data_IF_395992184085
#
_entry.id   IF_395992184085
#
_cell.length_a   1.000
_cell.length_b   1.000
_cell.length_c   1.000
_cell.angle_alpha   90.00
_cell.angle_beta   90.00
_cell.angle_gamma   90.00
#
_symmetry.space_group_name_H-M   'P 1'
#
loop_
_entity.id
_entity.type
_entity.pdbx_description
1 polymer ?
#
# COMPACT_ATOMS: atom_id res chain seq x y z
N UNK A 1 -22.16 -13.31 2.19
CA UNK A 1 -21.63 -13.71 0.82
C UNK A 1 -21.82 -12.95 -0.21
N UNK A 2 -21.19 -11.71 -0.91
CA UNK A 2 -21.39 -11.36 -2.40
C UNK A 2 -21.87 -12.45 -3.43
N UNK A 3 -23.27 -11.77 -3.79
CA UNK A 3 -23.86 -12.37 -4.83
C UNK A 3 -23.03 -11.90 -6.43
N UNK A 4 -22.21 -12.24 -7.42
CA UNK A 4 -21.11 -12.09 -8.03
C UNK A 4 -21.88 -11.42 -9.56
N UNK A 5 -23.12 -12.74 -9.09
CA UNK A 5 -24.36 -12.69 -10.45
C UNK A 5 -24.88 -11.87 -11.04
N UNK A 6 -25.41 -10.31 -9.90
CA UNK A 6 -26.50 -9.85 -10.18
C UNK A 6 -25.80 -8.10 -10.18
N UNK A 7 -25.07 -7.70 -9.68
CA UNK A 7 -24.49 -6.33 -9.58
C UNK A 7 -23.41 -5.97 -10.29
N UNK A 8 -22.76 -5.21 -11.35
CA UNK A 8 -21.54 -4.47 -11.10
C UNK A 8 -21.14 -3.91 -10.20
N UNK A 9 -19.64 -4.57 -10.15
CA UNK A 9 -18.85 -3.87 -8.71
C UNK A 9 -17.83 -3.36 -9.63
N UNK A 10 -17.93 -1.53 -9.22
CA UNK A 10 -16.64 -1.02 -9.84
C UNK A 10 -15.18 -1.35 -8.82
N UNK A 11 -13.93 -1.86 -8.92
CA UNK A 11 -13.34 -1.65 -8.27
C UNK A 11 -12.08 -0.83 -8.16
N UNK A 12 -11.87 0.05 -7.44
CA UNK A 12 -10.33 1.05 -7.69
C UNK A 12 -9.63 0.76 -6.57
N UNK A 13 -8.17 0.53 -7.24
CA UNK A 13 -6.83 0.27 -6.58
C UNK A 13 -5.98 1.46 -6.70
N UNK A 14 -6.15 1.86 -5.48
CA UNK A 14 -5.54 3.73 -5.39
C UNK A 14 -4.34 3.57 -4.54
N UNK A 15 -2.94 3.39 -5.18
CA UNK A 15 -1.89 3.65 -4.61
C UNK A 15 -1.27 4.59 -3.90
N UNK A 16 -1.05 4.50 -2.27
CA UNK A 16 -1.11 5.95 -1.27
C UNK A 16 0.27 7.10 -2.28
N UNK A 17 -0.01 8.44 -1.72
CA UNK A 17 0.49 9.32 -2.33
C UNK A 17 2.23 9.25 -1.74
N UNK A 18 3.57 9.60 -2.50
CA UNK A 18 4.78 9.89 -2.57
C UNK A 18 5.26 10.26 -0.78
N UNK A 19 5.98 9.27 0.04
CA UNK A 19 6.52 9.09 0.77
C UNK A 19 8.26 9.63 0.84
N UNK A 20 8.69 10.13 2.00
CA UNK A 20 10.02 10.40 1.75
C UNK A 20 11.07 8.72 1.18
N UNK A 21 10.84 7.68 1.60
CA UNK A 21 11.43 6.56 1.58
C UNK A 21 11.04 5.98 -0.03
N UNK A 22 10.01 6.37 -0.65
CA UNK A 22 10.03 6.35 -2.20
C UNK A 22 11.37 7.00 -2.96
N UNK A 23 11.03 8.46 -2.63
CA UNK A 23 11.79 9.70 -2.57
C UNK A 23 13.50 8.74 -2.87
N UNK A 24 13.86 8.16 -1.61
CA UNK A 24 14.94 7.93 -1.42
C UNK A 24 14.74 6.54 -1.74
N UNK A 25 14.11 5.88 -2.74
CA UNK A 25 14.01 4.56 -3.05
C UNK A 25 14.81 3.46 -2.17
N UNK A 26 14.42 3.58 -0.83
CA UNK A 26 14.59 2.76 0.17
C UNK A 26 12.89 1.61 0.17
N UNK A 27 13.34 0.11 0.66
CA UNK A 27 12.02 -0.59 1.00
C UNK A 27 11.40 -0.14 1.97
N UNK A 28 10.18 0.23 2.22
CA UNK A 28 9.69 0.97 2.99
C UNK A 28 8.09 0.17 3.42
N UNK A 29 8.30 -0.90 4.17
CA UNK A 29 7.41 -1.95 4.55
C UNK A 29 6.32 -1.55 6.27
N UNK A 30 6.03 -2.73 6.54
CA UNK A 30 4.58 -2.74 7.46
C UNK A 30 5.77 -2.14 9.08
N UNK A 31 7.01 -2.51 9.04
CA UNK A 31 8.00 -2.03 10.11
C UNK A 31 7.89 0.04 10.11
N UNK A 32 8.41 0.47 9.32
CA UNK A 32 8.09 1.73 9.24
C UNK A 32 6.77 2.42 8.62
N UNK A 33 6.10 3.14 9.55
CA UNK A 33 5.11 3.73 9.52
C UNK A 33 5.21 5.65 9.26
N UNK A 34 5.95 5.55 7.59
CA UNK A 34 5.90 7.10 7.26
C UNK A 34 5.08 7.90 7.12
N UNK A 35 4.74 9.05 7.18
CA UNK A 35 3.74 9.63 6.58
C UNK A 35 4.51 10.11 5.31
N UNK A 36 3.01 10.57 4.18
CA UNK A 36 3.17 11.50 2.77
C UNK A 36 4.58 12.31 3.14
N UNK A 37 5.17 12.73 2.46
CA UNK A 37 5.99 13.77 2.42
C UNK A 37 5.30 14.98 1.27
N UNK A 38 5.92 16.23 1.83
CA UNK A 38 5.08 17.44 1.38
C UNK A 38 4.59 17.41 0.01
N UNK A 39 5.74 16.70 -0.79
CA UNK A 39 5.32 17.20 -1.94
C UNK A 39 4.04 15.68 -2.18
N UNK A 40 4.36 14.60 -2.05
CA UNK A 40 2.90 13.84 -2.16
C UNK A 40 1.72 14.13 -1.93
N UNK A 41 1.77 15.29 -0.79
CA UNK A 41 0.37 15.43 -0.27
C UNK A 41 0.05 16.77 -1.30
N UNK A 42 1.23 17.79 -1.88
CA UNK A 42 0.60 18.67 -2.39
C UNK A 42 0.05 17.75 -4.23
N UNK A 43 0.73 17.10 -4.82
CA UNK A 43 0.35 16.33 -5.46
C UNK A 43 -0.93 15.43 -5.76
N UNK A 44 -1.54 14.73 -4.34
CA UNK A 44 -2.75 14.83 -3.50
C UNK A 44 -3.55 15.93 -4.18
N UNK A 45 -3.91 16.63 -3.80
CA UNK A 45 -4.27 18.00 -3.16
C UNK A 45 -4.60 18.11 -5.18
N UNK A 46 -3.76 18.37 -5.58
CA UNK A 46 -3.85 18.80 -7.00
C UNK A 46 -4.79 17.97 -7.68
N UNK A 47 -5.23 16.90 -7.60
CA UNK A 47 -5.82 15.59 -8.36
C UNK A 47 -6.99 15.21 -7.51
N UNK A 48 -7.02 15.86 -6.40
CA UNK A 48 -8.52 15.30 -5.70
C UNK A 48 -9.55 15.84 -6.42
N UNK A 49 -10.01 16.35 -7.27
CA UNK A 49 -11.33 16.77 -8.19
C UNK A 49 -11.26 15.88 -9.05
N UNK A 50 -10.19 15.71 -10.03
CA UNK A 50 -10.56 13.95 -10.87
C UNK A 50 -10.81 13.17 -10.23
N UNK A 51 -9.79 12.93 -8.47
CA UNK A 51 -10.48 11.37 -7.92
C UNK A 51 -11.95 10.93 -7.82
N UNK A 52 -12.17 12.67 -7.54
CA UNK A 52 -13.91 12.30 -6.53
C UNK A 52 -14.81 12.23 -8.10
N UNK A 53 -14.16 12.84 -9.11
CA UNK A 53 -14.77 12.34 -10.59
C UNK A 53 -14.99 11.01 -10.70
N UNK A 54 -13.72 10.32 -11.24
CA UNK A 54 -13.71 9.33 -10.70
C UNK A 54 -14.00 7.84 -10.75
N UNK A 55 -13.94 8.08 -9.26
CA UNK A 55 -14.66 7.18 -8.09
C UNK A 55 -15.81 7.53 -7.88
N UNK A 56 -16.31 8.52 -8.70
CA UNK A 56 -17.82 8.73 -8.13
C UNK A 56 -18.40 8.89 -6.81
N UNK A 57 -17.24 9.54 -5.97
CA UNK A 57 -17.36 10.20 -4.57
C UNK A 57 -18.86 9.97 -3.66
N UNK A 58 -19.62 10.41 -4.77
CA UNK A 58 -20.94 10.63 -4.47
C UNK A 58 -21.66 9.60 -3.76
N UNK A 59 -21.62 8.20 -4.23
CA UNK A 59 -22.32 7.10 -4.33
C UNK A 59 -21.42 6.02 -3.46
N UNK A 60 -19.99 6.24 -3.29
CA UNK A 60 -19.46 5.72 -2.29
C UNK A 60 -19.66 5.64 -0.87
N UNK A 61 -20.04 4.44 -0.14
CA UNK A 61 -20.03 4.43 1.37
C UNK A 61 -19.09 4.75 2.43
N UNK A 62 -18.00 4.22 1.65
CA UNK A 62 -16.84 3.90 2.43
C UNK A 62 -15.62 3.81 1.74
N UNK A 63 -14.30 4.05 1.91
CA UNK A 63 -13.30 3.88 1.68
C UNK A 63 -12.57 2.62 2.43
N UNK A 64 -12.06 1.58 1.92
CA UNK A 64 -11.39 0.44 2.33
C UNK A 64 -10.04 1.16 2.49
N UNK A 65 -9.32 1.11 3.49
CA UNK A 65 -7.81 1.59 3.41
C UNK A 65 -6.93 0.31 4.37
N UNK A 66 -5.32 0.33 4.10
CA UNK A 66 -4.73 -0.22 4.78
C UNK A 66 -4.27 1.00 6.01
N UNK A 67 -3.64 -0.08 7.40
CA UNK A 67 -3.64 0.77 8.29
C UNK A 67 -2.20 1.51 8.49
N UNK A 68 -1.98 2.15 7.54
CA UNK A 68 -0.46 2.43 7.13
C UNK A 68 -0.99 3.56 7.07
N UNK A 69 -0.47 5.10 7.89
CA UNK A 69 0.05 6.43 8.12
C UNK A 69 -0.27 6.92 6.45
N UNK A 70 0.53 6.46 5.75
CA UNK A 70 0.56 7.43 4.40
C UNK A 70 -0.62 6.77 3.71
N UNK A 71 -1.07 5.47 3.92
CA UNK A 71 -2.64 5.37 3.14
C UNK A 71 -4.13 6.17 3.99
N UNK A 72 -3.42 5.60 5.13
CA UNK A 72 -4.98 6.79 5.77
C UNK A 72 -4.92 8.02 5.39
N UNK A 73 -3.61 8.91 5.50
CA UNK A 73 -3.29 10.19 4.85
C UNK A 73 -3.53 10.41 3.08
N UNK A 74 -3.50 9.39 2.51
CA UNK A 74 -3.89 9.71 0.74
C UNK A 74 -5.64 9.47 1.09
N UNK A 75 -6.49 8.70 1.45
CA UNK A 75 -8.01 8.75 1.73
C UNK A 75 -8.30 9.58 1.99
N UNK A 76 -7.69 10.81 3.01
CA UNK A 76 -8.05 11.68 3.80
C UNK A 76 -8.05 13.01 3.02
N UNK A 77 -7.17 12.98 2.13
CA UNK A 77 -6.63 14.04 1.23
C UNK A 77 -7.95 13.62 -0.27
N UNK A 78 -7.74 12.37 -0.44
CA UNK A 78 -8.45 12.12 -1.70
C UNK A 78 -10.25 12.17 -1.48
N UNK A 79 -10.97 11.92 -0.15
CA UNK A 79 -11.49 11.26 0.02
C UNK A 79 -11.95 11.63 1.41
N UNK A 80 -12.02 13.43 1.69
CA UNK A 80 -12.31 14.03 2.92
C UNK A 80 -13.97 13.53 3.84
N UNK A 81 -14.64 13.39 2.79
CA UNK A 81 -16.05 13.18 3.53
C UNK A 81 -16.04 11.92 3.58
N UNK A 82 -15.34 10.65 2.91
CA UNK A 82 -15.81 9.26 3.30
C UNK A 82 -14.96 8.51 4.56
N UNK A 83 -16.12 8.28 5.64
CA UNK A 83 -15.25 7.16 6.31
C UNK A 83 -14.21 6.15 5.60
N UNK A 84 -13.24 6.31 6.62
CA UNK A 84 -12.59 4.99 6.05
C UNK A 84 -12.54 4.07 7.05
N UNK A 85 -12.77 2.39 6.52
CA UNK A 85 -12.25 1.45 7.21
C UNK A 85 -10.90 0.67 7.03
N UNK A 86 -10.35 0.52 7.81
CA UNK A 86 -9.02 0.00 8.27
C UNK A 86 -9.07 -1.48 7.71
N UNK A 87 -8.12 -2.34 7.36
CA UNK A 87 -8.45 -3.62 6.89
C UNK A 87 -7.12 -3.89 7.03
N UNK A 88 -6.71 -4.31 8.19
CA UNK A 88 -5.29 -4.85 9.10
C UNK A 88 -5.03 -5.57 8.32
N UNK A 89 -5.15 -6.82 7.02
CA UNK A 89 -4.34 -7.72 6.68
C UNK A 89 -3.70 -7.24 5.65
N UNK A 90 -4.13 -5.75 5.07
CA UNK A 90 -3.68 -4.55 4.28
C UNK A 90 -2.41 -3.85 4.63
N UNK A 91 -1.98 -4.17 5.19
CA UNK A 91 -0.12 -3.19 6.25
C UNK A 91 0.92 -4.18 4.80
N UNK A 92 1.81 -3.08 4.39
CA UNK A 92 2.67 -3.51 3.88
C UNK A 92 3.35 -4.62 3.76
N UNK A 93 4.22 -4.96 3.00
CA UNK A 93 4.95 -5.90 2.79
C UNK A 93 6.33 -6.17 4.28
N UNK A 94 6.84 -7.11 5.54
CA UNK A 94 7.84 -7.14 6.21
C UNK A 94 8.92 -7.48 5.10
N UNK A 95 9.35 -6.24 5.34
CA UNK A 95 10.91 -6.68 4.34
C UNK A 95 11.89 -6.69 5.12
N UNK A 96 11.86 -6.90 6.84
CA UNK A 96 12.88 -7.81 7.43
C UNK A 96 13.86 -7.19 7.84
N UNK A 97 15.16 -7.46 7.66
CA UNK A 97 16.63 -6.78 7.84
C UNK A 97 17.06 -6.08 6.75
N UNK A 98 15.83 -6.03 5.30
CA UNK A 98 16.16 -4.68 4.65
C UNK A 98 15.63 -3.48 4.85
N UNK A 99 14.52 -3.48 5.68
CA UNK A 99 13.82 -2.55 5.75
C UNK A 99 14.56 -1.12 6.07
N UNK A 100 13.84 0.08 4.98
CA UNK A 100 14.38 1.45 5.72
C UNK A 100 15.68 1.55 4.39
N UNK A 101 16.23 0.33 3.99
CA UNK A 101 17.81 0.59 3.27
C UNK A 101 16.88 0.72 1.84
N UNK A 102 17.98 1.14 0.62
CA UNK A 102 17.83 1.07 -0.44
C UNK A 102 18.98 0.25 -1.25
N UNK A 103 18.86 0.34 -2.74
CA UNK A 103 19.72 -0.66 -3.20
C UNK A 103 21.44 -0.12 -3.22
N UNK A 104 21.51 0.46 -2.78
CA UNK A 104 22.96 0.97 -2.88
C UNK A 104 23.38 0.42 -1.46
N UNK A 105 22.91 0.78 -0.42
CA UNK A 105 22.85 -0.01 0.95
C UNK A 105 23.14 -1.72 1.25
N UNK A 106 21.92 -2.14 0.24
CA UNK A 106 22.33 -3.56 0.26
C UNK A 106 23.08 -4.14 -0.96
N UNK A 107 23.50 -3.47 -1.69
CA UNK A 107 24.26 -3.98 -2.72
C UNK A 107 25.78 -4.43 -2.02
N UNK A 108 26.39 -5.86 -2.45
CA UNK A 108 27.12 -6.83 -1.99
C UNK A 108 26.78 -7.64 -0.84
N UNK A 109 25.38 -7.66 -0.26
CA UNK A 109 24.92 -8.50 0.95
C UNK A 109 24.16 -9.53 0.10
N UNK A 110 25.05 -10.67 0.27
CA UNK A 110 24.82 -11.89 -0.71
C UNK A 110 23.32 -12.82 -0.50
N UNK A 111 22.75 -11.96 0.88
CA UNK A 111 21.23 -12.40 1.02
C UNK A 111 19.97 -11.69 -0.65
N UNK A 112 21.09 -10.24 -0.42
CA UNK A 112 20.23 -9.36 -1.54
C UNK A 112 20.07 -10.15 -2.52
N UNK A 113 21.31 -10.12 -3.12
CA UNK A 113 21.55 -10.82 -4.32
C UNK A 113 20.62 -11.81 -4.82
N UNK A 114 20.68 -13.04 -3.60
CA UNK A 114 20.24 -14.53 -3.54
C UNK A 114 18.63 -13.90 -3.79
N UNK A 115 18.41 -12.83 -2.97
CA UNK A 115 16.81 -12.75 -3.12
C UNK A 115 16.33 -12.04 -4.56
N UNK A 116 17.46 -11.31 -5.01
CA UNK A 116 17.13 -10.80 -6.56
C UNK A 116 17.00 -12.17 -7.03
N UNK A 117 18.13 -12.66 -7.42
CA UNK A 117 17.96 -14.47 -8.32
C UNK A 117 17.13 -15.12 -8.18
N UNK A 118 16.41 -15.35 -7.32
CA UNK A 118 15.18 -15.91 -7.40
C UNK A 118 14.08 -15.54 -7.84
N UNK A 119 14.02 -13.88 -8.19
CA UNK A 119 13.23 -12.98 -8.89
C UNK A 119 11.82 -12.30 -7.49
N UNK A 120 12.57 -12.51 -6.63
CA UNK A 120 11.76 -12.20 -4.97
C UNK A 120 10.94 -13.46 -4.75
N UNK A 121 10.81 -14.63 -5.39
CA UNK A 121 10.24 -16.45 -4.28
C UNK A 121 10.68 -16.01 -3.13
N UNK A 122 12.18 -16.02 -2.58
CA UNK A 122 12.56 -16.13 -1.04
C UNK A 122 12.09 -14.73 -0.20
N UNK A 123 11.60 -15.59 1.29
CA UNK A 123 11.49 -14.68 1.73
C UNK A 123 12.30 -13.35 2.09
N UNK A 124 12.36 -12.36 2.73
CA UNK A 124 13.27 -11.15 2.96
C UNK A 124 13.74 -11.66 4.98
N UNK A 125 14.90 -11.62 4.19
CA UNK A 125 15.75 -12.43 6.19
C UNK A 125 14.95 -11.57 7.00
N UNK A 126 14.44 -12.38 8.27
CA UNK A 126 13.52 -11.72 9.22
C UNK A 126 12.58 -11.26 8.84
N UNK A 127 11.95 -11.58 7.39
CA UNK A 127 10.71 -10.95 7.33
C UNK A 127 9.76 -11.77 6.40
N UNK A 128 8.69 -10.99 5.67
CA UNK A 128 7.91 -12.04 5.37
C UNK A 128 7.87 -12.35 3.91
N UNK A 129 7.02 -13.71 3.37
CA UNK A 129 7.73 -14.33 2.00
C UNK A 129 6.52 -13.59 1.08
N UNK A 130 6.69 -13.47 -0.07
CA UNK A 130 5.82 -12.77 -0.84
C UNK A 130 4.28 -13.99 -1.16
N UNK A 131 4.32 -15.23 -0.60
CA UNK A 131 3.30 -15.94 -0.67
C UNK A 131 2.68 -15.58 0.60
N UNK A 132 3.18 -15.25 1.62
CA UNK A 132 2.29 -14.80 3.35
C UNK A 132 1.88 -13.58 2.71
N UNK A 133 2.66 -12.65 2.34
CA UNK A 133 1.90 -11.52 1.39
C UNK A 133 0.94 -11.70 0.74
N UNK A 134 0.64 -12.25 -0.45
CA UNK A 134 -0.73 -12.46 -0.85
C UNK A 134 -1.85 -13.09 -0.10
N UNK A 135 -0.98 -14.01 0.47
CA UNK A 135 -2.11 -14.74 1.42
C UNK A 135 -3.15 -14.02 2.11
N UNK A 136 -2.41 -13.15 3.25
CA UNK A 136 -3.11 -12.44 4.31
C UNK A 136 -4.00 -11.06 3.86
N UNK A 137 -3.44 -10.59 2.18
CA UNK A 137 -3.77 -9.48 1.22
C UNK A 137 -5.28 -9.74 0.83
N UNK A 138 -5.40 -11.04 0.07
CA UNK A 138 -6.38 -11.87 -0.25
C UNK A 138 -7.31 -12.08 0.63
N UNK A 139 -7.12 -12.48 2.10
CA UNK A 139 -7.49 -12.63 3.48
C UNK A 139 -8.33 -11.32 3.87
N UNK A 140 -7.62 -10.54 3.54
CA UNK A 140 -8.26 -8.87 3.81
C UNK A 140 -9.55 -8.84 2.68
N UNK A 141 -9.45 -8.97 1.58
CA UNK A 141 -10.46 -9.26 0.75
C UNK A 141 -11.98 -9.96 1.18
N UNK A 142 -11.86 -10.46 1.73
CA UNK A 142 -13.26 -10.94 2.12
C UNK A 142 -13.59 -10.32 3.65
N UNK A 143 -12.77 -9.50 3.76
CA UNK A 143 -13.70 -8.42 4.92
C UNK A 143 -14.45 -7.54 4.77
N UNK A 144 -14.16 -6.93 2.96
CA UNK A 144 -15.04 -6.16 2.11
C UNK A 144 -16.09 -6.54 1.20
#
# INVERSE_FOLDING_TARGET
MWNWTENQIELYLIRHGMTLGNVEHRYIGRQTDEPLSEDGRQQLEKRKDQWAQVCRTGDMPYVFVSPMLRCRQTAEILFPQIPQIEIEPWREMDFGEFEGKNYAQLNGDPRYQAWIDSGGTLAFPGGESREAFITRCVDGMELV
#
